data_IF_177743328269
#
_entry.id   IF_177743328269
#
_cell.length_a   1.000
_cell.length_b   1.000
_cell.length_c   1.000
_cell.angle_alpha   90.00
_cell.angle_beta   90.00
_cell.angle_gamma   90.00
#
_symmetry.space_group_name_H-M   'P 1'
#
loop_
_entity.id
_entity.type
_entity.pdbx_description
1 polymer ?
#
# COMPACT_ATOMS: atom_id res chain seq x y z
N UNK A 1 -14.59 10.78 -1.92
CA UNK A 1 -13.09 11.26 -1.56
C UNK A 1 -11.90 10.28 -1.09
N UNK A 2 -10.91 11.01 -1.96
CA UNK A 2 -9.38 10.23 -1.55
C UNK A 2 -8.90 10.03 -0.26
N UNK A 3 -8.51 9.08 -0.10
CA UNK A 3 -8.32 8.56 1.46
C UNK A 3 -7.27 8.08 2.07
N UNK A 4 -6.50 8.23 2.82
CA UNK A 4 -5.26 7.89 3.48
C UNK A 4 -4.86 7.11 4.61
N UNK A 5 -4.25 6.16 4.32
CA UNK A 5 -4.25 4.54 5.42
C UNK A 5 -2.75 5.06 6.41
N UNK A 6 -2.86 5.01 7.71
CA UNK A 6 -1.67 4.60 8.18
C UNK A 6 -1.10 3.35 8.22
N UNK A 7 -0.66 2.82 8.27
CA UNK A 7 0.21 1.57 8.16
C UNK A 7 1.53 1.53 8.83
N UNK A 8 2.34 0.14 8.76
CA UNK A 8 3.63 -0.27 9.17
C UNK A 8 4.28 -1.08 7.76
N UNK A 9 5.03 -0.94 7.03
CA UNK A 9 5.84 -1.72 6.27
C UNK A 9 7.39 -2.26 6.35
N UNK A 10 6.96 -3.20 6.16
CA UNK A 10 8.53 -4.30 6.58
C UNK A 10 9.18 -4.63 4.69
N UNK A 11 10.12 -4.46 5.14
CA UNK A 11 11.04 -4.47 3.95
C UNK A 11 10.99 -6.19 3.69
N UNK A 12 10.69 -7.33 2.49
CA UNK A 12 10.45 -8.07 2.58
C UNK A 12 11.25 -9.36 2.66
N UNK A 13 12.64 -9.17 2.35
CA UNK A 13 13.42 -9.80 2.74
C UNK A 13 14.42 -9.61 3.96
N UNK A 14 13.86 -9.04 4.62
CA UNK A 14 15.10 -8.48 5.93
C UNK A 14 13.92 -8.48 7.15
N UNK A 15 14.70 -7.18 7.91
CA UNK A 15 14.37 -6.88 9.25
C UNK A 15 13.44 -5.46 9.71
N UNK A 16 14.04 -4.54 8.13
CA UNK A 16 13.46 -3.20 8.50
C UNK A 16 12.32 -2.85 8.12
N UNK A 17 11.33 -2.11 9.28
CA UNK A 17 10.52 -1.76 9.54
C UNK A 17 10.39 -0.20 9.27
N UNK A 18 9.40 0.29 8.70
CA UNK A 18 9.25 1.67 8.51
C UNK A 18 7.59 1.68 9.12
N UNK A 19 7.72 2.30 10.39
CA UNK A 19 6.40 2.31 11.40
C UNK A 19 5.41 4.18 10.38
N UNK A 20 4.01 3.57 11.02
CA UNK A 20 3.37 5.16 10.57
C UNK A 20 3.49 5.69 9.04
N UNK A 21 3.85 5.04 8.47
CA UNK A 21 4.12 5.52 6.75
C UNK A 21 2.46 6.03 6.25
N UNK A 22 2.24 6.77 5.75
CA UNK A 22 0.84 7.44 4.67
C UNK A 22 0.81 6.95 3.52
N UNK A 23 -0.17 6.61 3.37
CA UNK A 23 -0.28 5.78 1.97
C UNK A 23 -1.80 6.47 1.47
N UNK A 24 -1.68 7.06 0.26
CA UNK A 24 -2.79 7.51 -0.59
C UNK A 24 -3.19 7.19 -1.73
N UNK A 25 -4.22 6.53 -1.92
CA UNK A 25 -4.34 6.54 -3.59
C UNK A 25 -4.33 7.55 -5.06
N UNK A 26 -3.86 8.71 -3.59
CA UNK A 26 -4.37 9.58 -5.10
C UNK A 26 -2.48 10.11 -4.77
N UNK A 27 -1.86 9.42 -4.12
CA UNK A 27 0.03 9.99 -4.26
C UNK A 27 0.39 9.34 -5.36
N UNK A 28 1.46 10.00 -6.65
CA UNK A 28 1.62 9.42 -7.04
C UNK A 28 3.20 9.69 -7.40
N UNK A 29 4.45 8.59 -7.04
CA UNK A 29 5.87 8.95 -6.69
C UNK A 29 6.17 8.36 -7.89
N UNK A 30 7.36 9.10 -8.27
CA UNK A 30 8.34 7.89 -9.46
C UNK A 30 9.27 6.71 -8.55
N UNK A 31 9.12 6.07 -9.44
CA UNK A 31 10.10 4.94 -9.15
C UNK A 31 12.22 4.97 -9.69
N UNK A 32 12.68 5.06 -8.81
CA UNK A 32 14.31 5.13 -9.47
C UNK A 32 14.02 4.20 -10.48
N UNK A 33 14.90 4.43 -11.75
CA UNK A 33 15.22 3.91 -12.86
C UNK A 33 14.00 2.52 -13.16
N UNK A 34 12.92 3.61 -12.98
CA UNK A 34 11.58 2.53 -13.81
C UNK A 34 10.88 3.93 -14.41
N UNK A 35 10.17 3.55 -15.55
CA UNK A 35 9.14 4.74 -16.63
C UNK A 35 7.84 5.14 -15.76
N UNK A 36 7.78 3.86 -14.30
CA UNK A 36 6.12 3.96 -13.84
C UNK A 36 6.00 4.44 -12.33
N UNK A 37 5.06 4.65 -11.40
CA UNK A 37 4.76 5.38 -10.42
C UNK A 37 4.35 4.87 -9.90
N UNK A 38 4.03 4.83 -8.16
CA UNK A 38 3.52 4.04 -7.25
C UNK A 38 3.06 5.20 -6.57
N UNK A 39 2.14 4.68 -5.45
CA UNK A 39 1.44 5.77 -4.28
C UNK A 39 2.52 5.85 -3.38
N UNK A 40 3.32 5.20 -2.85
CA UNK A 40 3.83 5.30 -2.08
C UNK A 40 5.85 3.99 -2.81
N UNK A 41 7.05 4.85 -2.35
CA UNK A 41 8.12 4.35 -2.68
C UNK A 41 9.05 4.24 -1.63
N UNK A 42 9.85 3.01 -1.51
CA UNK A 42 10.62 2.75 -0.26
C UNK A 42 11.65 2.25 -0.63
N UNK A 43 13.06 2.78 -0.35
CA UNK A 43 14.60 2.53 -0.50
C UNK A 43 15.05 1.89 0.69
N UNK A 44 15.22 0.90 0.89
CA UNK A 44 15.75 -0.21 2.23
C UNK A 44 17.01 -0.19 2.02
N UNK A 45 17.92 -0.13 3.63
CA UNK A 45 19.20 0.05 3.39
C UNK A 45 20.06 -1.02 2.63
N UNK A 46 20.76 -1.29 1.99
CA UNK A 46 21.54 -2.28 1.19
C UNK A 46 20.63 -2.63 -0.20
N UNK A 47 19.84 -2.10 -0.28
CA UNK A 47 18.69 -2.52 -1.47
C UNK A 47 18.76 -1.53 -2.68
N UNK A 48 19.07 -2.20 -3.92
CA UNK A 48 19.78 -1.78 -5.05
C UNK A 48 18.52 -1.61 -5.89
N UNK A 49 17.20 -2.04 -6.08
CA UNK A 49 15.82 -1.78 -6.18
C UNK A 49 15.07 -0.89 -4.84
N UNK A 50 14.47 -0.50 -5.58
CA UNK A 50 13.01 0.93 -4.44
C UNK A 50 12.03 -0.35 -4.44
N UNK A 51 11.65 -0.31 -3.45
CA UNK A 51 9.92 -1.27 -3.11
C UNK A 51 9.15 -0.22 -3.03
N UNK A 52 7.79 -0.76 -3.50
CA UNK A 52 6.57 -0.01 -4.17
C UNK A 52 5.56 -0.84 -3.44
N UNK A 53 4.37 0.07 -3.41
CA UNK A 53 3.28 -0.31 -2.33
C UNK A 53 2.14 1.07 -3.34
N UNK A 54 1.07 0.20 -3.90
CA UNK A 54 -0.02 0.82 -4.50
C UNK A 54 -1.32 0.43 -4.04
N UNK A 55 -1.87 1.34 -4.11
CA UNK A 55 -3.89 1.07 -3.57
C UNK A 55 -4.16 0.59 -5.13
N UNK A 56 -4.69 -0.52 -4.47
CA UNK A 56 -6.15 -1.52 -5.33
C UNK A 56 -7.35 -1.37 -5.39
N UNK A 57 -8.00 -1.28 -6.15
CA UNK A 57 -9.70 -1.82 -6.32
C UNK A 57 -9.54 -3.16 -6.97
N UNK A 58 -10.05 -4.19 -5.84
CA UNK A 58 -10.02 -5.11 -6.53
C UNK A 58 -11.45 -5.44 -6.95
N UNK A 59 -12.15 -5.21 -7.97
CA UNK A 59 -13.18 -5.96 -8.09
C UNK A 59 -13.69 -7.16 -7.10
N UNK A 60 -15.22 -6.79 -6.84
CA UNK A 60 -15.78 -8.14 -6.07
C UNK A 60 -14.67 -8.43 -4.50
N UNK A 61 -13.46 -8.07 -4.48
CA UNK A 61 -12.85 -8.34 -3.46
C UNK A 61 -12.63 -7.01 -2.25
N UNK A 62 -12.79 -6.07 -2.55
CA UNK A 62 -12.30 -4.64 -2.12
C UNK A 62 -13.90 -3.98 -2.08
N UNK A 63 -13.91 -3.30 -0.85
CA UNK A 63 -15.41 -2.60 -0.86
C UNK A 63 -15.02 -1.44 -0.03
N UNK A 64 -15.62 -0.47 -0.71
CA UNK A 64 -15.34 1.19 -0.29
C UNK A 64 -16.12 1.60 0.95
N UNK A 65 -17.34 0.86 1.41
CA UNK A 65 -17.80 0.97 2.09
C UNK A 65 -18.19 -0.40 3.06
N UNK A 66 -18.43 0.27 4.46
CA UNK A 66 -19.01 -0.88 5.46
C UNK A 66 -19.94 -0.73 5.95
N UNK A 67 -21.21 -1.63 6.50
CA UNK A 67 -22.40 -1.39 6.54
C UNK A 67 -22.96 -2.36 8.22
N UNK A 68 -24.04 -2.12 8.12
CA UNK A 68 -24.75 -2.48 9.76
C UNK A 68 -24.24 -4.34 9.22
N UNK A 69 -24.58 -5.02 8.55
CA UNK A 69 -24.65 -6.46 8.05
C UNK A 69 -23.36 -7.00 8.06
N UNK A 70 -21.89 -6.32 7.36
CA UNK A 70 -20.89 -6.77 7.74
C UNK A 70 -20.39 -6.92 9.46
N UNK A 71 -21.46 -6.05 10.61
CA UNK A 71 -20.94 -6.27 11.97
C UNK A 71 -20.44 -7.58 12.60
N UNK A 72 -19.32 -7.84 12.88
CA UNK A 72 -18.89 -9.15 13.21
C UNK A 72 -18.21 -9.87 12.29
N UNK A 73 -17.99 -9.44 10.83
CA UNK A 73 -17.42 -10.62 9.97
C UNK A 73 -16.11 -9.51 9.06
N UNK A 74 -15.08 -10.27 8.67
CA UNK A 74 -13.72 -9.71 8.15
C UNK A 74 -14.54 -9.14 6.61
N UNK A 75 -14.37 -7.97 6.77
CA UNK A 75 -14.24 -7.09 5.19
C UNK A 75 -13.31 -6.76 4.64
N UNK A 76 -13.09 -7.39 3.40
CA UNK A 76 -11.64 -6.89 2.50
C UNK A 76 -12.07 -5.01 2.05
N UNK A 77 -11.74 -3.71 2.72
CA UNK A 77 -11.70 -2.59 2.53
C UNK A 77 -11.25 -2.21 1.22
N UNK A 78 -9.83 -2.44 1.59
CA UNK A 78 -8.81 -1.91 0.59
C UNK A 78 -8.02 -3.04 0.47
N UNK A 79 -7.08 -3.22 -0.83
CA UNK A 79 -5.88 -3.89 -1.35
C UNK A 79 -4.98 -3.05 -0.95
N UNK A 80 -4.07 -3.82 -1.78
CA UNK A 80 -2.56 -3.35 -1.74
C UNK A 80 -1.56 -4.32 -2.81
N UNK A 81 -1.12 -3.75 -3.64
CA UNK A 81 0.28 -4.15 -4.90
C UNK A 81 1.32 -4.10 -3.86
N UNK A 82 2.46 -4.41 -3.61
CA UNK A 82 3.47 -4.83 -2.65
C UNK A 82 4.61 -5.13 -3.81
N UNK A 83 5.72 -4.79 -3.77
CA UNK A 83 6.87 -4.99 -4.68
C UNK A 83 8.06 -4.63 -3.62
N UNK A 84 8.81 -6.06 -3.07
CA UNK A 84 9.90 -5.95 -2.23
C UNK A 84 9.81 -5.22 -0.82
#
# INVERSE_FOLDING_TARGET
>A
TPFSLSCSVKQAAGEEVRERVTVSESETQDIPNSRGTANFVVRWDGSKQAATLNVQDVKNVTRRTYTAEDSGKFVSIVAFECRG
#
